data_IF_732243297931
#
_entry.id   IF_732243297931
#
_cell.length_a   1.000
_cell.length_b   1.000
_cell.length_c   1.000
_cell.angle_alpha   90.00
_cell.angle_beta   90.00
_cell.angle_gamma   90.00
#
_symmetry.space_group_name_H-M   'P 1'
#
loop_
_entity.id
_entity.type
_entity.pdbx_description
1 polymer ?
#
# COMPACT_ATOMS: atom_id res chain seq x y z
N UNK A 1 38.02 -62.10 16.51
CA UNK A 1 38.92 -61.86 15.65
C UNK A 1 38.81 -60.70 14.86
N UNK A 2 39.90 -60.35 15.22
CA UNK A 2 40.97 -59.00 14.05
C UNK A 2 39.43 -57.93 13.26
N UNK A 3 39.33 -56.54 13.16
CA UNK A 3 39.59 -55.72 13.61
C UNK A 3 39.71 -54.51 12.95
N UNK A 4 39.54 -52.93 13.85
CA UNK A 4 39.09 -52.28 13.32
C UNK A 4 39.97 -51.10 12.34
N UNK A 5 39.55 -50.37 11.53
CA UNK A 5 40.78 -49.27 11.52
C UNK A 5 39.63 -47.88 10.93
N UNK A 6 39.86 -46.36 11.93
CA UNK A 6 39.26 -45.89 11.57
C UNK A 6 40.24 -44.56 11.11
N UNK A 7 40.41 -43.82 10.27
CA UNK A 7 41.01 -42.80 9.93
C UNK A 7 40.68 -41.38 10.24
N UNK A 8 40.56 -40.82 11.15
CA UNK A 8 40.85 -39.12 11.19
C UNK A 8 42.39 -38.90 10.78
N UNK A 9 42.26 -37.73 10.07
CA UNK A 9 43.49 -36.59 9.92
C UNK A 9 42.86 -35.32 10.13
N UNK A 10 43.89 -34.62 11.49
CA UNK A 10 44.07 -33.36 11.82
C UNK A 10 45.04 -32.89 11.73
N UNK A 11 45.18 -31.15 11.65
CA UNK A 11 46.59 -30.66 12.12
C UNK A 11 46.19 -29.27 10.91
N UNK A 12 45.72 -28.09 12.04
CA UNK A 12 46.44 -26.97 12.63
C UNK A 12 46.88 -26.17 11.63
N UNK A 13 46.19 -24.86 12.00
CA UNK A 13 46.93 -23.92 12.47
C UNK A 13 48.13 -22.40 11.94
N UNK A 14 48.26 -21.40 11.85
CA UNK A 14 49.11 -20.78 11.93
C UNK A 14 48.62 -19.09 11.84
N UNK A 15 48.40 -18.30 12.77
CA UNK A 15 48.05 -16.68 13.26
C UNK A 15 49.57 -16.31 13.36
N UNK A 16 49.63 -14.86 12.42
CA UNK A 16 50.24 -13.89 12.82
C UNK A 16 49.82 -12.27 12.25
N UNK A 17 49.09 -11.43 13.17
CA UNK A 17 49.38 -10.21 13.31
C UNK A 17 50.90 -9.44 14.18
N UNK A 18 51.35 -8.32 13.96
CA UNK A 18 50.77 -7.00 13.70
C UNK A 18 51.76 -6.08 13.79
N UNK A 19 51.11 -4.70 13.28
CA UNK A 19 51.72 -3.58 13.13
C UNK A 19 50.61 -2.14 12.79
N UNK A 20 50.24 -1.27 13.42
CA UNK A 20 50.76 0.07 13.94
C UNK A 20 50.63 1.19 13.08
N UNK A 21 49.84 2.15 14.02
CA UNK A 21 50.35 3.52 14.10
C UNK A 21 49.37 4.44 12.69
N UNK A 22 48.50 5.77 13.00
CA UNK A 22 48.83 7.12 13.70
C UNK A 22 49.57 7.45 12.48
N UNK A 23 48.75 8.43 11.86
CA UNK A 23 49.42 9.75 10.82
C UNK A 23 48.66 11.00 11.20
N UNK A 24 47.74 12.06 11.85
CA UNK A 24 47.69 13.28 11.64
C UNK A 24 48.59 14.07 11.07
N UNK A 25 48.24 14.96 10.51
CA UNK A 25 49.56 16.12 9.68
C UNK A 25 49.02 16.70 8.23
N UNK A 26 48.52 17.68 8.84
CA UNK A 26 48.40 19.35 8.21
C UNK A 26 48.68 19.77 6.71
N UNK A 27 48.09 20.12 5.91
CA UNK A 27 48.80 21.30 4.67
C UNK A 27 47.64 22.12 3.73
N UNK A 28 47.82 23.27 5.17
CA UNK A 28 47.14 24.79 4.33
C UNK A 28 46.45 24.66 2.86
N UNK A 29 45.53 25.33 2.71
CA UNK A 29 45.25 26.92 1.28
C UNK A 29 44.74 26.39 -0.22
N UNK A 30 43.93 26.45 -0.27
CA UNK A 30 43.69 27.57 -1.86
C UNK A 30 42.32 27.79 -0.75
N UNK A 31 41.97 29.18 -1.48
CA UNK A 31 40.69 30.16 -1.55
C UNK A 31 40.43 30.87 -2.57
N UNK A 32 39.70 30.86 -3.44
CA UNK A 32 38.22 30.56 -3.45
C UNK A 32 37.76 30.50 -4.68
N UNK A 33 35.88 29.65 -4.95
CA UNK A 33 35.23 30.62 -5.95
C UNK A 33 33.90 30.40 -5.13
N UNK A 34 33.36 31.38 -5.19
CA UNK A 34 32.11 31.23 -3.98
C UNK A 34 31.17 31.23 -5.09
N UNK A 35 30.42 29.71 -5.25
CA UNK A 35 28.68 29.48 -6.06
C UNK A 35 27.93 29.28 -5.28
N UNK A 36 27.40 30.63 -5.17
CA UNK A 36 26.09 30.31 -3.62
C UNK A 36 24.86 30.14 -4.55
N UNK A 37 24.68 28.25 -4.28
CA UNK A 37 23.84 27.71 -4.87
C UNK A 37 22.91 27.53 -3.61
N UNK A 38 22.04 28.32 -3.41
CA UNK A 38 20.93 28.34 -1.84
C UNK A 38 20.00 27.29 -1.74
N UNK A 39 20.50 26.08 -2.05
CA UNK A 39 19.38 24.72 -1.92
C UNK A 39 19.60 23.69 -1.04
N UNK A 40 20.77 23.77 0.08
CA UNK A 40 21.34 23.08 1.21
C UNK A 40 20.84 23.43 2.64
N UNK A 41 19.51 23.14 2.61
CA UNK A 41 19.26 23.54 4.32
C UNK A 41 18.96 22.08 4.32
N UNK A 42 19.23 21.91 5.82
CA UNK A 42 19.38 20.49 6.07
C UNK A 42 17.96 20.32 6.74
N UNK A 43 17.20 19.06 6.47
CA UNK A 43 15.63 19.09 7.37
C UNK A 43 15.56 19.47 8.14
N UNK A 44 16.93 19.51 9.41
CA UNK A 44 16.62 19.36 10.66
C UNK A 44 16.79 21.33 10.91
N UNK A 45 16.74 22.29 10.16
CA UNK A 45 16.61 23.61 9.86
C UNK A 45 15.12 24.04 10.70
N UNK A 46 14.49 23.40 9.77
CA UNK A 46 12.65 23.30 9.47
C UNK A 46 11.83 23.71 10.73
N UNK A 47 12.34 23.05 11.79
CA UNK A 47 11.62 22.95 13.34
C UNK A 47 11.57 23.66 13.93
N UNK A 48 12.51 25.14 13.36
CA UNK A 48 12.31 26.42 14.32
C UNK A 48 12.01 27.78 14.27
N UNK A 49 11.03 27.39 12.70
CA UNK A 49 10.26 28.69 12.77
C UNK A 49 8.64 28.96 13.67
N UNK A 50 9.36 30.12 14.36
CA UNK A 50 8.48 30.57 15.10
C UNK A 50 7.12 31.24 14.84
N UNK A 51 6.03 30.95 15.27
CA UNK A 51 4.51 31.79 14.76
C UNK A 51 4.66 33.26 14.61
N UNK A 52 4.53 33.59 13.14
CA UNK A 52 4.35 34.80 12.52
C UNK A 52 2.80 35.01 13.25
N UNK A 53 2.54 35.90 14.03
CA UNK A 53 1.20 36.42 14.10
C UNK A 53 1.12 37.51 13.76
N UNK A 54 0.36 37.52 12.36
CA UNK A 54 -0.37 38.61 11.57
C UNK A 54 -1.10 39.64 12.25
N UNK A 55 -0.37 40.43 12.28
CA UNK A 55 -1.53 41.78 13.30
C UNK A 55 -2.24 42.21 12.36
N UNK A 56 -2.76 42.42 11.25
CA UNK A 56 -3.78 43.56 10.16
C UNK A 56 -4.02 44.72 11.09
N UNK A 57 -3.62 45.53 11.29
CA UNK A 57 -3.88 47.20 11.42
C UNK A 57 -4.99 47.28 10.41
N UNK A 58 -6.31 46.99 10.30
CA UNK A 58 -7.05 47.99 9.74
C UNK A 58 -7.21 49.04 10.39
N UNK A 59 -6.75 49.93 9.56
CA UNK A 59 -7.37 51.69 9.22
C UNK A 59 -8.86 52.37 9.07
N UNK A 60 -9.09 53.00 9.35
CA UNK A 60 -10.44 53.81 9.53
C UNK A 60 -10.44 54.98 8.69
N UNK A 61 -11.85 54.53 7.88
CA UNK A 61 -12.13 55.58 7.22
C UNK A 61 -13.55 55.54 6.80
N UNK A 62 -14.62 56.71 7.77
CA UNK A 62 -15.85 56.80 7.71
C UNK A 62 -16.58 57.30 6.56
N UNK A 63 -17.76 56.76 6.23
CA UNK A 63 -19.08 56.89 5.89
C UNK A 63 -20.64 56.28 6.32
N UNK A 64 -21.27 56.98 6.35
CA UNK A 64 -22.51 56.91 7.36
C UNK A 64 -23.72 56.58 6.33
N UNK A 65 -24.81 55.80 6.43
CA UNK A 65 -26.05 56.10 7.14
C UNK A 65 -27.05 54.96 6.61
N UNK A 66 -27.63 54.18 8.07
CA UNK A 66 -29.03 53.83 8.37
C UNK A 66 -29.93 52.72 7.92
N UNK A 67 -29.54 51.54 7.81
CA UNK A 67 -30.54 50.72 8.81
C UNK A 67 -32.04 50.14 8.11
N UNK A 68 -32.83 49.22 8.33
CA UNK A 68 -32.20 47.57 8.90
C UNK A 68 -33.15 46.70 8.29
N UNK A 69 -32.43 45.46 8.12
CA UNK A 69 -33.00 44.46 7.70
C UNK A 69 -32.28 42.48 7.80
N UNK A 70 -32.76 42.30 8.58
CA UNK A 70 -32.86 41.03 8.60
C UNK A 70 -31.16 39.89 9.55
N UNK A 71 -31.73 39.59 10.75
CA UNK A 71 -30.91 38.44 11.77
C UNK A 71 -30.55 37.05 10.25
N UNK A 72 -29.69 37.67 9.84
CA UNK A 72 -29.23 35.80 9.45
C UNK A 72 -27.76 35.82 10.36
N UNK A 73 -27.62 34.53 11.13
CA UNK A 73 -26.53 33.73 11.63
C UNK A 73 -26.51 32.84 10.50
N UNK A 74 -24.79 32.93 10.62
CA UNK A 74 -23.90 32.43 9.69
C UNK A 74 -24.04 30.92 10.27
N UNK A 75 -24.99 29.91 9.79
CA UNK A 75 -25.17 28.84 9.51
C UNK A 75 -23.33 28.25 9.91
N UNK A 76 -22.93 27.81 10.62
CA UNK A 76 -21.58 26.98 10.86
C UNK A 76 -21.83 25.73 9.43
N UNK A 77 -21.08 25.87 8.47
CA UNK A 77 -21.02 24.96 7.58
C UNK A 77 -19.83 24.06 8.59
N UNK A 78 -20.75 22.33 8.29
CA UNK A 78 -20.19 21.01 8.98
C UNK A 78 -18.82 20.84 8.82
N UNK A 79 -17.42 21.04 9.57
CA UNK A 79 -16.56 20.38 9.50
C UNK A 79 -16.47 18.90 9.91
N UNK A 80 -17.56 17.85 9.43
CA UNK A 80 -17.30 16.84 9.71
C UNK A 80 -16.53 15.72 8.84
N UNK A 81 -16.79 16.42 7.50
CA UNK A 81 -16.54 15.52 6.50
C UNK A 81 -14.69 15.33 6.77
N UNK A 82 -13.98 16.60 6.89
CA UNK A 82 -12.39 16.11 6.90
C UNK A 82 -11.86 15.46 8.19
N UNK A 83 -12.59 15.90 9.58
CA UNK A 83 -12.40 14.64 10.49
C UNK A 83 -12.62 13.13 10.40
N UNK A 84 -13.75 12.90 9.63
CA UNK A 84 -13.57 11.64 8.82
C UNK A 84 -12.73 10.98 8.40
N UNK A 85 -12.02 11.95 7.14
CA UNK A 85 -10.97 11.30 6.52
C UNK A 85 -10.12 10.92 6.99
N UNK A 86 -9.57 11.81 8.44
CA UNK A 86 -8.43 12.01 8.92
C UNK A 86 -8.31 11.00 9.55
N UNK A 87 -9.49 10.46 10.77
CA UNK A 87 -9.96 8.98 11.11
C UNK A 87 -9.70 7.80 10.76
N UNK A 88 -10.43 8.21 9.14
CA UNK A 88 -10.11 6.97 8.28
C UNK A 88 -8.76 6.12 8.41
N UNK A 89 -7.88 7.53 8.14
CA UNK A 89 -6.77 7.37 7.41
C UNK A 89 -5.67 6.85 8.69
N UNK A 90 -5.75 7.46 9.83
CA UNK A 90 -5.71 7.11 11.37
C UNK A 90 -6.08 5.82 11.54
N UNK A 91 -6.71 5.21 11.12
CA UNK A 91 -7.34 3.64 11.41
C UNK A 91 -6.75 2.76 10.55
N UNK A 92 -6.74 2.94 9.28
CA UNK A 92 -5.85 2.21 8.49
C UNK A 92 -4.24 2.19 8.74
N UNK A 93 -3.73 3.10 9.11
CA UNK A 93 -2.23 2.96 9.50
C UNK A 93 -1.94 1.90 10.79
N UNK A 94 -3.24 1.69 11.83
CA UNK A 94 -3.39 1.36 13.19
C UNK A 94 -3.77 -0.19 12.64
N UNK A 95 -4.71 -0.49 11.66
CA UNK A 95 -4.97 -1.59 10.76
C UNK A 95 -3.13 -2.69 10.17
N UNK A 96 -2.32 -1.52 9.68
CA UNK A 96 -1.13 -1.91 9.43
C UNK A 96 -0.33 -2.31 10.16
N UNK A 97 -0.31 -1.76 11.50
CA UNK A 97 0.64 -2.58 12.21
C UNK A 97 0.09 -3.85 12.77
N UNK A 98 -0.91 -4.16 12.63
CA UNK A 98 -1.38 -5.33 13.00
C UNK A 98 -1.07 -6.71 12.12
N UNK A 99 -0.73 -7.67 12.39
CA UNK A 99 0.08 -9.45 11.28
C UNK A 99 -1.05 -9.12 10.96
N UNK A 100 -2.07 -9.11 10.31
CA UNK A 100 -2.65 -8.98 8.98
C UNK A 100 -2.84 -8.10 8.27
N UNK A 101 -2.75 -6.37 9.30
CA UNK A 101 -2.51 -5.71 7.43
C UNK A 101 -0.94 -5.63 6.86
N UNK A 102 0.37 -6.23 7.91
CA UNK A 102 1.69 -6.73 7.02
C UNK A 102 0.81 -7.42 6.56
N UNK A 103 0.58 -8.70 6.48
CA UNK A 103 -0.07 -9.62 5.34
C UNK A 103 -1.00 -8.98 3.79
N UNK A 104 -1.77 -8.28 3.72
CA UNK A 104 -2.39 -7.14 3.09
C UNK A 104 -1.31 -6.35 2.44
N UNK A 105 -0.40 -5.53 3.32
CA UNK A 105 0.21 -4.49 2.91
C UNK A 105 1.16 -5.10 1.96
N UNK A 106 1.57 -6.39 2.02
CA UNK A 106 2.84 -7.17 1.20
C UNK A 106 1.93 -8.07 0.04
N UNK A 107 0.57 -8.12 0.23
CA UNK A 107 -0.13 -8.97 -0.49
C UNK A 107 0.04 -7.45 -1.65
N UNK A 108 -0.23 -6.40 -1.23
CA UNK A 108 -0.87 -5.00 -2.05
C UNK A 108 0.58 -5.19 -3.35
N UNK A 109 1.95 -4.94 -3.00
CA UNK A 109 2.76 -4.95 -3.75
C UNK A 109 2.72 -5.92 -4.76
N UNK A 110 2.70 -7.16 -4.72
CA UNK A 110 2.84 -8.32 -5.77
C UNK A 110 1.36 -8.89 -5.94
N UNK A 111 0.57 -8.55 -5.69
CA UNK A 111 -0.69 -8.76 -6.07
C UNK A 111 -0.84 -9.94 -7.34
N UNK A 112 -0.62 -8.98 -8.72
CA UNK A 112 -0.30 -9.45 -9.84
C UNK A 112 0.25 -10.60 -10.69
N UNK A 113 0.80 -11.12 -9.38
CA UNK A 113 1.45 -12.56 -9.25
C UNK A 113 0.17 -13.53 -8.87
N UNK A 114 -0.48 -13.51 -7.67
CA UNK A 114 -1.22 -14.54 -7.16
C UNK A 114 -2.31 -14.48 -7.71
N UNK A 115 -3.32 -13.34 -8.17
CA UNK A 115 -4.51 -13.12 -8.92
C UNK A 115 -4.80 -12.49 -9.94
N UNK A 116 -5.45 -13.14 -10.64
CA UNK A 116 -6.06 -11.78 -11.92
C UNK A 116 -7.25 -10.91 -11.83
N UNK A 117 -7.10 -9.65 -12.41
CA UNK A 117 -8.25 -8.49 -12.20
C UNK A 117 -7.74 -7.53 -12.99
N UNK A 118 -8.62 -7.02 -13.91
CA UNK A 118 -10.13 -7.09 -13.97
C UNK A 118 -9.94 -8.36 -14.13
N UNK A 119 -11.29 -9.59 -14.34
CA UNK A 119 -11.78 -10.68 -15.07
C UNK A 119 -11.28 -10.41 -16.76
N UNK A 120 -10.83 -11.03 -17.22
CA UNK A 120 -10.41 -10.61 -18.62
C UNK A 120 -11.81 -11.01 -19.62
N UNK A 121 -13.18 -11.10 -19.29
CA UNK A 121 -14.32 -11.01 -19.74
C UNK A 121 -15.22 -10.34 -19.93
N UNK A 122 -14.84 -8.96 -19.01
CA UNK A 122 -15.62 -7.92 -19.40
C UNK A 122 -15.59 -7.55 -20.77
N UNK A 123 -16.76 -7.76 -21.26
CA UNK A 123 -16.97 -7.09 -22.54
C UNK A 123 -17.54 -5.37 -21.65
N UNK A 124 -16.26 -4.24 -22.80
CA UNK A 124 -16.41 -3.22 -22.30
C UNK A 124 -17.74 -2.63 -22.97
N UNK A 125 -18.87 -2.04 -21.80
CA UNK A 125 -20.02 -1.49 -22.70
C UNK A 125 -19.37 -0.22 -23.81
N UNK A 126 -19.74 -0.12 -24.89
CA UNK A 126 -19.64 0.95 -25.55
C UNK A 126 -20.21 2.75 -25.33
N UNK A 127 -19.61 2.86 -25.01
CA UNK A 127 -19.62 4.15 -23.67
C UNK A 127 -19.62 5.63 -24.84
N UNK A 128 -20.62 6.50 -25.47
CA UNK A 128 -20.33 7.76 -25.62
C UNK A 128 -19.57 8.79 -24.95
N UNK A 129 -18.86 9.57 -25.91
CA UNK A 129 -17.62 11.01 -25.43
C UNK A 129 -16.75 10.75 -23.97
N UNK A 130 -16.80 9.19 -24.22
CA UNK A 130 -15.24 9.08 -23.53
C UNK A 130 -14.15 7.59 -24.79
N UNK A 131 -13.20 7.96 -24.04
CA UNK A 131 -12.26 7.02 -24.87
C UNK A 131 -11.52 5.99 -23.58
N UNK A 132 -11.19 4.96 -24.20
CA UNK A 132 -10.62 3.65 -23.15
C UNK A 132 -8.97 4.08 -23.03
N UNK A 133 -8.49 3.91 -22.15
CA UNK A 133 -7.21 4.18 -22.09
C UNK A 133 -6.63 3.35 -21.99
N UNK A 134 -5.32 3.41 -23.22
CA UNK A 134 -4.34 2.36 -23.52
C UNK A 134 -3.92 1.65 -22.31
N UNK A 135 -3.59 0.21 -22.61
CA UNK A 135 -3.18 -0.68 -21.12
C UNK A 135 -3.81 -1.07 -19.82
N UNK A 136 -5.35 -0.26 -19.58
CA UNK A 136 -6.21 -0.06 -18.42
C UNK A 136 -7.58 -0.59 -19.54
N UNK A 137 -7.53 -2.20 -19.75
CA UNK A 137 -8.77 -2.35 -20.22
C UNK A 137 -10.33 -1.75 -18.98
N UNK A 138 -11.39 -1.60 -19.56
CA UNK A 138 -12.34 -0.89 -18.82
C UNK A 138 -12.14 0.32 -17.92
N UNK A 139 -10.86 1.13 -17.91
CA UNK A 139 -11.12 2.58 -17.19
C UNK A 139 -11.12 3.37 -18.84
N UNK A 140 -12.00 4.51 -18.35
CA UNK A 140 -12.35 5.43 -19.67
C UNK A 140 -12.20 6.69 -18.86
N UNK A 141 -11.54 7.82 -20.37
CA UNK A 141 -11.42 9.26 -19.54
C UNK A 141 -12.89 9.55 -20.01
N UNK A 142 -12.99 10.37 -20.07
CA UNK A 142 -14.47 11.57 -20.68
C UNK A 142 -13.52 12.48 -21.67
N UNK A 143 -13.56 12.62 -22.60
CA UNK A 143 -13.17 13.49 -24.09
C UNK A 143 -14.49 14.77 -24.47
N UNK A 144 -15.72 14.41 -23.86
CA UNK A 144 -16.52 15.74 -24.35
C UNK A 144 -17.37 15.78 -22.81
N UNK A 145 -17.66 16.91 -22.71
CA UNK A 145 -18.74 17.73 -21.75
C UNK A 145 -18.40 18.11 -21.09
N UNK A 146 -19.06 18.84 -19.64
CA UNK A 146 -18.62 19.09 -18.50
C UNK A 146 -17.67 18.72 -17.81
N UNK A 147 -17.69 17.41 -17.79
CA UNK A 147 -16.81 16.62 -16.51
C UNK A 147 -15.73 16.08 -17.80
N UNK A 148 -15.04 16.96 -18.84
CA UNK A 148 -13.65 16.43 -19.57
C UNK A 148 -12.81 16.32 -18.43
N UNK A 149 -12.01 15.15 -19.19
CA UNK A 149 -10.97 14.67 -18.08
C UNK A 149 -10.65 14.51 -16.65
N UNK A 150 -12.71 13.42 -16.63
CA UNK A 150 -13.03 12.40 -15.52
C UNK A 150 -12.78 11.41 -16.17
N UNK A 151 -12.29 10.37 -15.10
CA UNK A 151 -11.95 8.90 -15.29
C UNK A 151 -13.21 8.37 -14.79
N UNK A 152 -13.75 7.38 -15.67
CA UNK A 152 -14.82 6.42 -15.28
C UNK A 152 -14.46 4.75 -15.44
N UNK A 153 -14.28 3.97 -14.00
CA UNK A 153 -13.84 2.85 -14.15
C UNK A 153 -14.90 2.40 -14.29
N UNK A 154 -15.09 0.96 -15.48
CA UNK A 154 -16.34 0.41 -15.34
C UNK A 154 -15.53 -1.03 -15.37
N UNK A 155 -15.08 -1.72 -14.48
CA UNK A 155 -14.26 -2.93 -13.76
C UNK A 155 -14.73 -2.82 -12.87
N UNK A 156 -15.20 -4.73 -12.66
CA UNK A 156 -16.05 -4.79 -11.38
C UNK A 156 -15.12 -4.33 -10.02
N UNK A 157 -15.88 -4.23 -9.19
CA UNK A 157 -15.40 -3.75 -7.54
C UNK A 157 -15.11 -5.00 -7.17
N UNK A 158 -15.70 -6.06 -7.42
CA UNK A 158 -15.30 -7.48 -6.71
C UNK A 158 -13.88 -7.72 -7.18
N UNK A 159 -12.86 -8.31 -6.31
CA UNK A 159 -11.88 -9.03 -6.65
C UNK A 159 -11.01 -7.76 -6.64
N UNK A 160 -11.20 -6.45 -6.14
CA UNK A 160 -10.84 -5.47 -6.56
C UNK A 160 -9.29 -5.60 -5.47
N UNK A 161 -7.98 -5.29 -6.28
CA UNK A 161 -6.60 -5.88 -5.35
C UNK A 161 -6.79 -4.53 -4.48
N UNK A 162 -7.01 -4.30 -3.57
CA UNK A 162 -7.32 -3.21 -2.76
C UNK A 162 -6.90 -3.57 -1.00
N UNK A 163 -6.45 -2.59 -0.54
CA UNK A 163 -6.58 -3.20 1.20
C UNK A 163 -7.81 -3.21 1.72
N UNK A 164 -9.03 -2.91 1.62
CA UNK A 164 -10.52 -3.36 2.19
C UNK A 164 -10.78 -4.56 1.55
N UNK A 165 -10.32 -4.93 0.59
CA UNK A 165 -10.66 -6.34 -0.23
C UNK A 165 -9.78 -7.62 0.12
N UNK A 166 -8.79 -7.41 0.65
CA UNK A 166 -7.88 -7.90 0.67
C UNK A 166 -7.78 -8.60 2.64
N UNK A 167 -8.50 -7.25 3.52
CA UNK A 167 -8.44 -7.11 4.68
C UNK A 167 -9.79 -8.03 4.86
N UNK A 168 -10.99 -7.70 4.18
CA UNK A 168 -12.33 -8.80 4.24
C UNK A 168 -12.11 -10.32 3.98
N UNK A 169 -10.89 -10.65 3.33
CA UNK A 169 -10.35 -11.99 3.39
C UNK A 169 -10.42 -12.53 4.91
N UNK A 170 -9.78 -13.74 5.08
CA UNK A 170 -9.95 -14.62 6.26
C UNK A 170 -8.13 -14.24 5.76
N UNK A 171 -7.42 -14.08 7.45
CA UNK A 171 -5.91 -14.36 7.53
C UNK A 171 -5.66 -15.60 7.10
N UNK A 172 -6.08 -16.68 6.47
CA UNK A 172 -5.77 -18.01 6.76
C UNK A 172 -5.51 -17.60 4.72
N UNK A 173 -6.80 -17.28 3.85
CA UNK A 173 -6.38 -17.04 2.65
C UNK A 173 -5.89 -16.18 2.26
N UNK A 174 -5.68 -14.68 2.65
CA UNK A 174 -4.70 -13.75 2.36
C UNK A 174 -2.80 -14.30 2.75
N UNK A 175 -2.64 -14.99 3.68
CA UNK A 175 -1.70 -16.07 3.84
C UNK A 175 -1.24 -16.97 2.60
N UNK A 176 -1.94 -17.65 2.66
CA UNK A 176 -1.98 -18.74 1.20
C UNK A 176 -1.84 -17.88 -0.10
N UNK A 177 -2.73 -16.35 -0.73
CA UNK A 177 -2.03 -16.04 -1.23
C UNK A 177 -0.48 -15.19 -1.73
N UNK A 178 -0.15 -14.52 -0.11
CA UNK A 178 1.02 -14.43 -0.28
C UNK A 178 2.34 -15.26 -0.53
N UNK A 179 1.89 -16.08 0.15
CA UNK A 179 2.74 -17.04 -0.41
C UNK A 179 3.02 -17.76 -1.95
N UNK A 180 1.99 -17.57 -2.53
CA UNK A 180 1.97 -18.08 -3.95
C UNK A 180 2.34 -16.97 -4.76
N UNK A 181 1.89 -15.43 -4.55
CA UNK A 181 2.84 -14.03 -4.97
C UNK A 181 4.12 -14.35 -4.88
N UNK A 182 4.79 -14.56 -3.50
CA UNK A 182 5.61 -15.04 -3.43
C UNK A 182 6.58 -15.80 -4.66
N UNK A 183 6.34 -17.02 -4.15
CA UNK A 183 6.61 -18.54 -5.43
C UNK A 183 6.83 -17.96 -6.85
N UNK A 184 5.66 -17.22 -7.35
CA UNK A 184 5.46 -16.65 -8.64
C UNK A 184 6.34 -15.57 -9.07
N UNK A 185 6.23 -14.81 -7.96
CA UNK A 185 7.48 -13.52 -8.56
C UNK A 185 8.80 -13.75 -8.77
N UNK A 186 9.33 -15.19 -7.25
CA UNK A 186 10.63 -15.42 -7.96
C UNK A 186 10.69 -16.22 -8.77
N UNK A 187 10.08 -17.14 -9.65
CA UNK A 187 9.99 -17.89 -9.97
C UNK A 187 10.25 -17.57 -11.29
N UNK A 188 8.95 -15.90 -11.93
CA UNK A 188 9.33 -14.76 -13.35
C UNK A 188 10.57 -14.14 -13.01
N UNK A 189 10.55 -14.19 -11.45
CA UNK A 189 12.29 -13.38 -11.51
C UNK A 189 13.69 -14.38 -11.99
N UNK A 190 13.75 -15.74 -11.53
CA UNK A 190 14.70 -16.48 -12.51
C UNK A 190 14.68 -16.49 -13.41
N UNK A 191 13.79 -16.57 -13.96
CA UNK A 191 13.04 -16.74 -16.03
C UNK A 191 13.81 -15.83 -16.68
N UNK A 192 13.82 -14.06 -16.27
CA UNK A 192 14.58 -12.85 -16.72
C UNK A 192 15.44 -13.09 -16.48
N UNK A 193 16.15 -12.82 -14.94
CA UNK A 193 17.58 -11.98 -14.55
C UNK A 193 18.23 -13.38 -14.31
N UNK A 194 17.59 -14.66 -13.95
CA UNK A 194 18.59 -15.58 -13.68
C UNK A 194 18.79 -16.37 -12.21
N UNK A 195 19.14 -17.13 -11.36
CA UNK A 195 19.15 -17.52 -9.89
C UNK A 195 20.36 -16.76 -9.23
N UNK A 196 21.29 -16.25 -9.77
CA UNK A 196 21.90 -15.53 -8.71
C UNK A 196 21.76 -14.20 -8.33
N UNK A 197 20.54 -13.26 -8.81
CA UNK A 197 20.33 -12.31 -8.28
C UNK A 197 20.31 -11.71 -6.72
N UNK A 198 20.76 -10.71 -6.82
CA UNK A 198 20.82 -10.46 -4.66
C UNK A 198 18.82 -10.53 -4.28
N UNK A 199 18.34 -10.09 -5.09
CA UNK A 199 16.84 -9.22 -5.14
C UNK A 199 15.85 -11.23 -4.52
N UNK A 200 16.24 -12.37 -5.25
CA UNK A 200 15.92 -13.72 -5.02
C UNK A 200 16.48 -14.22 -3.64
N UNK A 201 17.64 -13.64 -2.61
CA UNK A 201 17.65 -13.92 -1.37
C UNK A 201 16.66 -13.01 -0.45
N UNK A 202 16.39 -12.36 -0.56
CA UNK A 202 15.37 -10.99 -0.28
C UNK A 202 14.25 -11.29 -0.26
N UNK A 203 13.42 -12.14 -1.07
CA UNK A 203 12.20 -12.42 -1.38
C UNK A 203 12.12 -13.86 -0.82
N UNK A 204 13.24 -14.86 -0.57
CA UNK A 204 12.72 -15.87 -0.37
C UNK A 204 12.98 -15.63 1.27
N UNK A 205 13.49 -14.89 1.83
CA UNK A 205 13.49 -14.13 3.22
C UNK A 205 12.46 -13.76 3.83
N UNK A 206 12.03 -13.17 3.03
CA UNK A 206 10.86 -11.99 2.98
C UNK A 206 9.28 -13.08 3.26
N UNK A 207 9.11 -14.54 2.10
CA UNK A 207 8.41 -15.57 1.91
C UNK A 207 8.47 -15.92 3.49
N UNK A 208 9.85 -16.55 4.33
CA UNK A 208 10.07 -17.47 4.80
C UNK A 208 9.74 -16.76 6.27
N UNK A 209 9.56 -15.43 6.15
CA UNK A 209 8.93 -14.39 7.72
C UNK A 209 7.54 -14.45 7.85
N UNK A 210 6.55 -14.14 6.07
CA UNK A 210 5.45 -14.35 5.92
C UNK A 210 4.83 -16.10 6.73
N UNK A 211 5.55 -16.93 6.05
CA UNK A 211 5.53 -18.26 6.50
C UNK A 211 5.11 -18.14 7.72
N UNK A 212 5.67 -17.72 9.00
CA UNK A 212 5.75 -17.95 10.23
C UNK A 212 4.47 -16.78 10.78
N UNK A 213 3.89 -16.25 10.20
CA UNK A 213 2.54 -15.09 10.76
C UNK A 213 1.64 -16.36 11.37
N UNK A 214 1.34 -16.26 12.26
CA UNK A 214 0.04 -17.50 12.81
C UNK A 214 -1.08 -16.73 11.96
N UNK A 215 -2.06 -17.01 11.72
CA UNK A 215 -3.50 -16.87 11.33
C UNK A 215 -4.39 -16.32 12.21
N UNK A 216 -4.93 -17.54 13.05
CA UNK A 216 -5.54 -16.88 13.98
C UNK A 216 -4.88 -15.50 15.15
N UNK A 217 -3.82 -15.74 15.06
CA UNK A 217 -3.57 -14.49 16.19
C UNK A 217 -3.23 -13.04 15.38
N UNK A 218 -3.01 -13.31 14.12
CA UNK A 218 -3.37 -11.93 13.51
C UNK A 218 -4.89 -11.52 13.26
N UNK A 219 -5.97 -11.85 13.35
CA UNK A 219 -7.26 -12.50 13.65
C UNK A 219 -7.84 -11.52 14.24
N UNK A 220 -6.92 -12.22 16.26
CA UNK A 220 -7.17 -11.66 17.26
C UNK A 220 -7.03 -10.14 17.39
N UNK A 221 -5.60 -9.75 16.76
CA UNK A 221 -5.36 -8.69 16.99
C UNK A 221 -5.95 -7.72 16.25
N UNK A 222 -6.76 -8.02 15.01
CA UNK A 222 -7.68 -6.94 13.80
C UNK A 222 -8.94 -6.94 14.81
N UNK A 223 -9.57 -8.26 15.78
CA UNK A 223 -10.52 -7.59 16.49
C UNK A 223 -10.32 -6.79 17.62
N UNK A 224 -9.16 -6.52 18.23
CA UNK A 224 -9.35 -5.76 19.18
C UNK A 224 -8.96 -3.76 18.73
N UNK A 225 -9.00 -3.96 17.42
CA UNK A 225 -8.50 -2.96 16.80
C UNK A 225 -9.73 -2.54 16.48
N UNK A 226 -10.36 -2.93 15.68
CA UNK A 226 -11.97 -2.81 15.09
C UNK A 226 -12.82 -2.69 15.86
N UNK A 227 -12.66 -2.62 17.31
CA UNK A 227 -14.03 -2.23 18.42
C UNK A 227 -13.54 -0.45 18.34
N UNK A 228 -12.45 -0.07 17.83
CA UNK A 228 -12.33 1.24 18.08
C UNK A 228 -12.57 1.86 16.77
N UNK A 229 -13.31 1.30 15.49
CA UNK A 229 -13.88 1.58 14.46
C UNK A 229 -14.83 0.51 13.99
N UNK A 230 -16.12 0.84 14.54
CA UNK A 230 -17.53 0.28 14.18
C UNK A 230 -17.50 0.60 12.92
N UNK A 231 -17.99 1.86 12.33
CA UNK A 231 -17.79 2.16 10.72
C UNK A 231 -17.04 1.15 9.79
N UNK A 232 -15.31 0.95 10.13
CA UNK A 232 -14.78 0.32 8.98
C UNK A 232 -14.89 -0.90 9.41
N UNK A 233 -15.46 -1.28 10.73
CA UNK A 233 -16.08 -2.87 10.33
C UNK A 233 -17.06 -3.66 9.96
N UNK A 234 -18.12 -2.35 10.05
CA UNK A 234 -19.40 -2.83 9.15
C UNK A 234 -18.98 -2.43 7.38
N UNK A 235 -17.92 -1.68 6.92
CA UNK A 235 -17.67 -1.47 6.08
C UNK A 235 -16.95 -2.79 4.80
N UNK A 236 -16.32 -3.20 5.69
CA UNK A 236 -15.25 -4.50 5.38
C UNK A 236 -16.08 -5.44 5.42
N UNK A 237 -17.15 -6.11 6.65
CA UNK A 237 -18.64 -7.19 6.23
C UNK A 237 -19.24 -6.91 5.20
N UNK A 238 -19.18 -5.60 4.79
CA UNK A 238 -19.98 -5.52 3.66
C UNK A 238 -19.49 -5.70 2.08
N UNK A 239 -18.08 -5.64 1.96
CA UNK A 239 -17.21 -6.33 0.88
C UNK A 239 -17.07 -7.54 1.33
N UNK A 240 -16.87 -7.98 2.33
CA UNK A 240 -16.87 -9.64 2.50
C UNK A 240 -18.23 -10.34 1.76
N UNK A 241 -19.32 -9.58 2.29
CA UNK A 241 -20.64 -10.16 1.41
C UNK A 241 -20.95 -10.16 0.32
N UNK A 242 -20.60 -8.78 -0.23
CA UNK A 242 -20.41 -8.79 -1.78
C UNK A 242 -19.71 -10.25 -2.68
N UNK A 243 -18.65 -10.43 -2.13
CA UNK A 243 -17.78 -11.08 -2.37
C UNK A 243 -18.03 -12.40 -2.55
N UNK A 244 -19.04 -12.96 -1.60
CA UNK A 244 -19.90 -14.18 -1.21
C UNK A 244 -20.86 -14.46 -1.86
N UNK A 245 -21.95 -13.31 -2.89
CA UNK A 245 -22.72 -13.16 -3.35
C UNK A 245 -22.46 -13.48 -4.40
N UNK A 246 -20.85 -12.87 -5.10
CA UNK A 246 -20.78 -12.97 -6.62
C UNK A 246 -20.25 -14.61 -7.38
N UNK A 247 -19.75 -14.80 -6.00
CA UNK A 247 -19.07 -16.31 -5.72
C UNK A 247 -20.37 -17.15 -5.73
N UNK A 248 -21.47 -16.95 -5.04
CA UNK A 248 -22.81 -17.89 -5.55
C UNK A 248 -23.31 -17.50 -6.95
N UNK A 249 -23.04 -16.43 -7.24
CA UNK A 249 -23.96 -16.71 -8.47
C UNK A 249 -23.16 -16.82 -9.99
N UNK A 250 -21.43 -16.78 -9.84
CA UNK A 250 -20.90 -17.57 -10.98
C UNK A 250 -20.88 -18.79 -10.62
N UNK A 251 -21.19 -19.68 -9.96
CA UNK A 251 -21.73 -21.06 -9.50
C UNK A 251 -23.13 -21.69 -9.83
N UNK A 252 -23.54 -20.78 -10.13
CA UNK A 252 -25.03 -21.05 -10.71
C UNK A 252 -25.28 -20.81 -12.13
N UNK A 253 -24.15 -20.10 -12.69
CA UNK A 253 -24.17 -20.06 -14.14
C UNK A 253 -23.33 -20.90 -15.02
N UNK A 254 -22.69 -21.92 -14.22
CA UNK A 254 -22.04 -23.44 -14.83
C UNK A 254 -22.94 -24.85 -14.76
N UNK A 255 -23.95 -24.98 -14.48
CA UNK A 255 -24.99 -25.90 -13.89
C UNK A 255 -26.01 -26.20 -15.13
N UNK A 256 -26.16 -24.93 -16.00
CA UNK A 256 -27.13 -25.22 -17.02
C UNK A 256 -26.55 -25.38 -18.77
N UNK A 257 -25.83 -26.75 -17.99
CA UNK A 257 -25.19 -27.18 -19.82
C UNK A 257 -25.08 -28.62 -19.80
N UNK A 258 -25.54 -29.42 -18.59
CA UNK A 258 -25.80 -30.77 -18.85
C UNK A 258 -27.42 -31.35 -19.10
N UNK A 259 -27.96 -31.07 -20.34
CA UNK A 259 -29.50 -31.55 -20.00
C UNK A 259 -29.77 -31.33 -22.19
N UNK A 260 -28.76 -31.19 -23.04
CA UNK A 260 -29.25 -32.10 -24.32
C UNK A 260 -28.80 -33.25 -25.13
N UNK A 261 -29.27 -34.49 -24.49
CA UNK A 261 -29.36 -35.45 -25.52
C UNK A 261 -29.83 -36.97 -24.94
N UNK A 262 -31.30 -36.85 -25.39
CA UNK A 262 -32.11 -38.20 -26.28
C UNK A 262 -33.72 -37.70 -27.08
#
# INVERSE_FOLDING_TARGET
MKQEVKTEVKVEVKAEAPSVANGAGNGKRQVASDSDSDDDIPISGLAKRKKLKVETKVKTEKARVTTPSSRSTPRKAKKRVIKIKIRQQECTEELYETLKGQLAQELLCRWWYAMEWPPVRASSPKLHGVQELDGYPGAFIRVKGDDLGSIIDTRSSVGKPSFLHFFAMSSEDLLKLLLQAYDKQMEVLVEHEGPDVPLLKELQKARASAARINPEKAERGVRKVLKNFAELEREIKEVALKEAEEEEEEDEDDDDDDTADD
#
